data_IF_004599437556
#
_entry.id   IF_004599437556
#
_cell.length_a   1.000
_cell.length_b   1.000
_cell.length_c   1.000
_cell.angle_alpha   90.00
_cell.angle_beta   90.00
_cell.angle_gamma   90.00
#
_symmetry.space_group_name_H-M   'P 1'
#
loop_
_entity.id
_entity.type
_entity.pdbx_description
1 polymer ?
#
# COMPACT_ATOMS: atom_id res chain seq x y z
N UNK A 1 -13.87 10.34 -3.19
CA UNK A 1 -12.80 11.11 -2.28
C UNK A 1 -12.80 9.79 -0.41
N UNK A 2 -11.91 9.88 -0.46
CA UNK A 2 -11.58 8.69 0.77
C UNK A 2 -11.85 9.88 1.95
N UNK A 3 -12.61 8.77 3.22
CA UNK A 3 -13.19 9.54 4.44
C UNK A 3 -11.28 9.30 5.22
N UNK A 4 -11.09 10.90 5.31
CA UNK A 4 -10.01 11.84 6.74
C UNK A 4 -9.18 11.70 5.77
N UNK A 5 -8.69 11.21 4.08
CA UNK A 5 -7.16 11.94 3.62
C UNK A 5 -7.59 13.08 3.69
N UNK A 6 -8.78 14.11 3.21
CA UNK A 6 -8.14 15.53 3.21
C UNK A 6 -7.64 16.32 4.73
N UNK A 7 -8.64 15.54 5.64
CA UNK A 7 -7.52 15.98 7.38
C UNK A 7 -6.54 15.63 7.65
N UNK A 8 -6.25 14.34 6.65
CA UNK A 8 -4.76 13.77 6.74
C UNK A 8 -3.59 14.86 6.08
N UNK A 9 -3.94 15.26 4.82
CA UNK A 9 -3.62 16.07 3.91
C UNK A 9 -3.61 16.69 4.60
N UNK A 10 -4.28 17.94 5.14
CA UNK A 10 -4.35 19.51 6.03
C UNK A 10 -3.69 19.48 7.24
N UNK A 11 -3.59 18.18 7.88
CA UNK A 11 -2.63 18.04 9.05
C UNK A 11 -1.12 17.83 8.94
N UNK A 12 -0.97 16.79 7.65
CA UNK A 12 0.64 16.99 7.27
C UNK A 12 0.97 17.62 6.45
N UNK A 13 0.89 18.72 6.06
CA UNK A 13 1.36 19.87 4.91
C UNK A 13 2.16 19.96 6.10
N UNK A 14 3.68 20.06 5.10
CA UNK A 14 5.38 20.34 5.42
C UNK A 14 5.71 19.39 5.36
N UNK A 15 5.23 17.98 6.09
CA UNK A 15 5.62 16.69 6.51
C UNK A 15 5.78 15.43 5.27
N UNK A 16 5.57 16.49 3.68
CA UNK A 16 5.28 15.33 2.29
C UNK A 16 6.39 14.24 1.93
N UNK A 17 7.89 15.15 2.59
CA UNK A 17 8.58 14.33 2.01
C UNK A 17 9.03 12.84 3.19
N UNK A 18 8.27 12.90 4.44
CA UNK A 18 8.67 11.86 5.26
C UNK A 18 7.71 10.57 5.79
N UNK A 19 6.83 10.82 4.40
CA UNK A 19 5.79 9.78 3.93
C UNK A 19 5.60 8.88 2.68
N UNK A 20 5.14 8.25 2.25
CA UNK A 20 4.48 7.70 0.98
C UNK A 20 3.20 6.72 1.43
N UNK A 21 1.66 7.31 0.78
CA UNK A 21 0.99 6.74 1.57
C UNK A 21 0.68 5.64 0.22
N UNK A 22 0.31 4.25 0.19
CA UNK A 22 0.42 3.44 -0.14
C UNK A 22 -0.79 2.44 -0.06
N UNK A 23 -1.29 1.33 -0.73
CA UNK A 23 -2.59 0.65 -0.68
C UNK A 23 -3.95 0.98 -0.99
N UNK A 24 -4.92 0.43 -0.33
CA UNK A 24 -6.03 0.88 -0.81
C UNK A 24 -6.26 2.51 -1.44
N UNK A 25 -5.80 3.70 -0.33
CA UNK A 25 -6.26 4.78 -0.22
C UNK A 25 -5.41 5.80 -1.33
N UNK A 26 -4.31 4.99 -1.54
CA UNK A 26 -3.57 5.94 -2.91
C UNK A 26 -3.93 5.51 -4.08
N UNK A 27 -4.04 4.00 -4.28
CA UNK A 27 -4.99 3.74 -5.48
C UNK A 27 -6.36 4.17 -5.83
N UNK A 28 -7.23 4.71 -4.82
CA UNK A 28 -8.23 5.87 -4.87
C UNK A 28 -8.18 7.39 -5.06
N UNK A 29 -7.00 7.65 -4.59
CA UNK A 29 -6.58 8.86 -4.59
C UNK A 29 -6.73 9.25 -6.54
N UNK A 30 -5.42 8.26 -6.67
CA UNK A 30 -4.70 8.00 -8.37
C UNK A 30 -5.88 7.83 -9.15
N UNK A 31 -7.10 6.94 -8.60
CA UNK A 31 -8.30 6.96 -9.60
C UNK A 31 -9.25 7.86 -9.76
N UNK A 32 -9.32 8.61 -8.90
CA UNK A 32 -10.17 9.51 -8.80
C UNK A 32 -9.60 10.85 -9.11
N UNK A 33 -8.25 11.02 -9.75
CA UNK A 33 -7.37 12.10 -10.43
C UNK A 33 -7.97 12.31 -11.96
N UNK A 34 -7.95 10.79 -12.61
CA UNK A 34 -8.17 10.21 -13.66
C UNK A 34 -10.18 10.48 -14.09
N UNK A 35 -10.66 11.12 -12.89
CA UNK A 35 -12.14 10.62 -12.70
C UNK A 35 -12.77 8.88 -12.86
N UNK A 36 -12.04 8.42 -12.42
CA UNK A 36 -12.26 6.27 -12.34
C UNK A 36 -12.92 6.30 -10.88
N UNK A 37 -14.00 5.46 -10.90
CA UNK A 37 -14.08 4.49 -9.11
C UNK A 37 -13.46 4.00 -8.76
N UNK A 38 -12.54 3.84 -7.43
CA UNK A 38 -11.94 3.01 -7.24
C UNK A 38 -12.83 2.26 -6.31
N UNK A 39 -12.36 0.80 -5.54
CA UNK A 39 -13.13 0.42 -4.21
C UNK A 39 -12.69 1.31 -3.14
N UNK A 40 -13.89 1.86 -2.43
CA UNK A 40 -13.44 2.88 -1.00
C UNK A 40 -12.81 1.83 -0.16
N UNK A 41 -11.72 2.72 0.57
CA UNK A 41 -11.07 2.49 1.76
C UNK A 41 -11.24 3.19 2.59
N UNK A 42 -11.11 2.98 4.19
CA UNK A 42 -11.16 3.61 4.98
C UNK A 42 -10.15 3.83 6.32
N UNK A 43 -9.11 2.78 5.47
CA UNK A 43 -7.66 2.82 6.13
C UNK A 43 -6.56 3.31 5.40
N UNK A 44 -5.45 4.19 6.17
CA UNK A 44 -4.71 4.59 5.56
C UNK A 44 -3.50 3.69 5.72
N UNK A 45 -2.64 3.31 4.68
CA UNK A 45 -1.43 2.63 4.74
C UNK A 45 -0.22 3.52 4.49
N UNK A 46 0.65 3.90 5.35
CA UNK A 46 1.88 5.06 5.57
C UNK A 46 2.90 4.22 5.58
N UNK A 47 3.84 4.34 4.69
CA UNK A 47 5.26 4.44 4.78
C UNK A 47 6.26 5.21 5.29
N UNK A 48 6.58 5.06 6.24
CA UNK A 48 7.70 6.05 6.89
C UNK A 48 9.58 6.12 6.07
N UNK A 49 9.51 7.44 5.42
CA UNK A 49 10.61 7.86 5.11
C UNK A 49 11.75 7.70 6.00
N UNK A 50 12.66 6.79 6.58
CA UNK A 50 13.28 6.53 7.94
C UNK A 50 14.17 8.08 7.67
N UNK A 51 15.01 8.15 6.81
CA UNK A 51 15.87 8.60 6.34
C UNK A 51 15.14 10.78 6.52
N UNK A 52 14.52 10.72 6.22
CA UNK A 52 13.61 11.99 6.44
C UNK A 52 13.14 12.26 7.46
N UNK A 53 12.70 11.55 8.49
CA UNK A 53 11.90 11.14 9.62
C UNK A 53 12.80 12.50 10.59
N UNK A 54 12.33 13.49 10.91
CA UNK A 54 12.19 14.64 12.22
C UNK A 54 11.54 14.28 13.65
N UNK A 55 11.87 15.34 14.65
CA UNK A 55 11.24 15.35 16.08
C UNK A 55 9.75 15.75 15.59
N UNK A 56 9.50 16.61 14.82
CA UNK A 56 8.62 17.38 14.74
C UNK A 56 7.60 16.83 13.73
N UNK A 57 8.21 15.90 12.60
CA UNK A 57 6.71 15.16 12.07
C UNK A 57 6.57 13.64 13.44
N UNK A 58 7.71 13.14 14.50
CA UNK A 58 6.66 12.48 15.17
C UNK A 58 5.66 12.89 16.41
N UNK A 59 5.92 14.66 16.21
CA UNK A 59 4.66 15.47 17.36
C UNK A 59 3.46 15.19 16.48
N UNK A 60 3.88 15.84 15.38
CA UNK A 60 3.06 16.07 14.23
C UNK A 60 1.47 15.06 13.85
N UNK A 61 2.06 13.72 14.09
CA UNK A 61 1.63 12.27 14.03
C UNK A 61 0.84 11.90 15.15
N UNK A 62 1.83 12.33 16.38
CA UNK A 62 1.21 12.25 17.44
C UNK A 62 -0.22 13.00 17.72
N UNK A 63 0.14 13.81 17.39
CA UNK A 63 -1.13 15.37 17.14
C UNK A 63 -2.06 14.66 16.54
N UNK A 64 -1.94 13.74 15.52
CA UNK A 64 -3.80 13.21 14.73
C UNK A 64 -3.99 12.04 15.38
N UNK A 65 -3.06 11.16 15.85
CA UNK A 65 -3.57 10.44 16.76
C UNK A 65 -4.67 10.57 17.87
N UNK A 66 -4.06 12.06 18.50
CA UNK A 66 -4.83 12.53 19.74
C UNK A 66 -6.33 12.69 19.22
N UNK A 67 -5.86 13.78 18.12
CA UNK A 67 -6.78 14.23 17.77
C UNK A 67 -8.08 13.88 17.06
N UNK A 68 -7.76 12.42 16.41
CA UNK A 68 -8.80 11.71 16.11
C UNK A 68 -9.29 10.81 16.96
N UNK A 69 -8.65 10.97 18.62
CA UNK A 69 -9.23 10.04 19.46
C UNK A 69 -9.23 8.56 19.53
N UNK A 70 -8.00 8.09 18.78
CA UNK A 70 -8.07 6.45 18.35
C UNK A 70 -7.42 5.35 19.71
N UNK A 71 -8.48 4.75 20.02
CA UNK A 71 -8.65 3.75 20.79
C UNK A 71 -7.44 3.03 21.14
N UNK A 72 -7.38 1.87 19.33
CA UNK A 72 -6.88 0.83 19.58
C UNK A 72 -5.49 1.48 19.12
N UNK A 73 -4.07 1.27 19.73
CA UNK A 73 -2.76 1.39 19.65
C UNK A 73 -2.03 0.33 19.87
N UNK A 74 -1.67 -0.39 18.62
CA UNK A 74 -0.80 -1.68 18.46
C UNK A 74 0.09 -1.69 17.66
N UNK A 75 1.48 -2.58 18.13
CA UNK A 75 2.53 -2.88 17.30
C UNK A 75 3.15 -4.32 17.63
N UNK A 76 3.30 -4.52 16.10
CA UNK A 76 4.02 -6.14 15.98
C UNK A 76 5.30 -6.27 16.94
N UNK A 77 4.87 -7.39 17.06
CA UNK A 77 6.45 -8.05 17.86
C UNK A 77 7.75 -8.87 16.89
N UNK A 78 8.48 -8.61 17.14
CA UNK A 78 9.61 -9.39 16.50
C UNK A 78 10.74 -8.28 15.82
N UNK A 79 11.37 -8.54 14.91
CA UNK A 79 12.02 -7.51 14.13
C UNK A 79 11.02 -6.38 12.83
N UNK A 80 9.89 -6.43 13.16
CA UNK A 80 9.09 -5.61 12.63
C UNK A 80 8.81 -4.65 13.33
N UNK A 81 8.59 -3.18 12.97
CA UNK A 81 7.73 -2.57 13.21
C UNK A 81 6.33 -2.05 12.62
N UNK A 82 5.26 -2.45 12.75
CA UNK A 82 4.18 -2.04 12.36
C UNK A 82 3.65 -1.54 13.40
N UNK A 83 3.05 -0.34 13.13
CA UNK A 83 2.08 0.40 13.87
C UNK A 83 0.42 0.42 13.70
N UNK A 84 -0.18 0.01 14.43
CA UNK A 84 -1.69 0.45 14.02
C UNK A 84 -2.16 1.24 15.37
N UNK A 85 -3.30 2.51 14.48
CA UNK A 85 -3.94 3.15 14.92
C UNK A 85 -5.27 2.75 14.09
N UNK A 86 -6.52 2.53 15.48
CA UNK A 86 -8.01 2.27 14.76
C UNK A 86 -8.79 2.57 15.91
N UNK A 87 -10.00 2.76 15.89
CA UNK A 87 -11.18 3.29 16.00
C UNK A 87 -11.08 4.57 16.68
N UNK A 88 -11.07 5.14 15.52
CA UNK A 88 -11.25 7.18 15.87
C UNK A 88 -12.62 7.05 16.92
N UNK A 89 -12.41 8.05 17.60
CA UNK A 89 -13.57 8.51 18.76
C UNK A 89 -14.23 9.54 17.98
N UNK A 90 -13.50 10.35 17.12
CA UNK A 90 -13.86 11.34 16.52
C UNK A 90 -13.83 11.40 15.18
N UNK A 91 -15.05 12.03 15.06
CA UNK A 91 -15.50 11.77 13.34
C UNK A 91 -14.54 12.25 12.02
N UNK A 92 -15.02 11.81 10.91
CA UNK A 92 -13.94 12.34 9.73
C UNK A 92 -12.65 11.76 9.59
N UNK A 93 -11.97 11.25 10.57
CA UNK A 93 -10.88 10.33 10.46
C UNK A 93 -10.56 9.22 9.88
N UNK A 94 -9.51 8.79 9.27
CA UNK A 94 -9.39 7.63 8.73
C UNK A 94 -10.13 6.26 10.08
N UNK A 95 -10.28 5.28 9.79
CA UNK A 95 -10.53 4.31 10.97
C UNK A 95 -9.58 3.35 11.26
N UNK A 96 -8.57 3.39 10.48
CA UNK A 96 -7.44 2.68 10.68
C UNK A 96 -6.24 3.83 10.15
N UNK A 97 -5.09 3.84 11.19
CA UNK A 97 -3.86 3.91 10.46
C UNK A 97 -2.55 2.80 10.64
N UNK A 98 -2.15 2.69 9.31
CA UNK A 98 -0.94 1.52 9.24
C UNK A 98 0.49 2.34 8.95
N UNK A 99 1.31 1.90 10.12
CA UNK A 99 2.36 2.99 9.79
C UNK A 99 3.47 1.68 9.47
N UNK A 100 4.44 1.44 8.65
CA UNK A 100 5.44 0.79 7.93
C UNK A 100 6.78 1.29 7.90
N UNK A 101 7.73 0.75 8.77
CA UNK A 101 9.00 0.94 8.60
C UNK A 101 9.66 0.30 8.41
N UNK A 102 10.84 0.15 7.64
CA UNK A 102 11.77 -0.21 6.80
C UNK A 102 12.68 -0.77 8.21
N UNK A 103 12.89 0.59 8.99
CA UNK A 103 14.13 0.58 9.85
C UNK A 103 13.65 0.09 11.82
N UNK A 104 13.56 -0.33 12.50
CA UNK A 104 13.07 -0.82 13.65
C UNK A 104 13.51 0.56 14.67
N UNK A 105 14.47 1.28 14.55
CA UNK A 105 14.96 2.20 15.21
C UNK A 105 14.84 3.35 14.75
N UNK A 106 14.30 3.81 13.86
CA UNK A 106 14.20 5.34 13.20
C UNK A 106 12.65 5.96 13.96
N UNK A 107 11.85 5.45 14.57
CA UNK A 107 10.52 6.22 14.87
C UNK A 107 10.09 5.27 16.35
N UNK A 108 10.63 6.25 17.31
CA UNK A 108 10.05 6.21 18.38
C UNK A 108 8.81 6.69 18.95
N UNK A 109 7.79 6.31 18.94
CA UNK A 109 6.77 6.74 19.55
C UNK A 109 6.96 7.21 20.70
N UNK A 110 6.58 8.37 20.59
CA UNK A 110 6.61 9.53 22.22
C UNK A 110 7.20 8.41 23.67
N UNK A 111 8.14 8.39 24.58
CA UNK A 111 7.91 7.64 25.94
C UNK A 111 6.37 7.52 26.57
N UNK A 112 5.86 6.79 26.92
CA UNK A 112 4.68 6.68 27.32
C UNK A 112 3.43 5.85 26.87
N UNK A 113 3.68 6.19 25.62
CA UNK A 113 2.49 5.44 24.55
C UNK A 113 2.45 3.73 25.11
N UNK A 114 1.37 3.36 25.76
CA UNK A 114 0.92 1.93 26.12
C UNK A 114 0.32 1.53 24.89
N UNK A 115 1.33 0.88 24.20
CA UNK A 115 1.12 0.45 22.69
C UNK A 115 0.92 -1.87 23.59
N UNK A 116 -0.32 -1.79 22.63
CA UNK A 116 -0.80 -3.26 22.93
C UNK A 116 0.13 -4.35 21.86
N UNK A 117 0.30 -5.59 22.35
CA UNK A 117 1.13 -6.57 20.99
C UNK A 117 0.31 -7.43 20.86
N UNK A 118 -0.26 -7.28 19.65
CA UNK A 118 -1.85 -7.88 18.92
C UNK A 118 -1.30 -8.74 17.55
N UNK A 119 -2.02 -9.69 17.43
CA UNK A 119 -1.84 -10.11 15.52
C UNK A 119 -2.45 -9.46 14.92
N UNK A 120 -1.50 -9.25 13.78
CA UNK A 120 -1.72 -7.95 12.67
C UNK A 120 -2.56 -8.56 11.84
N UNK A 121 -3.01 -8.67 10.81
CA UNK A 121 -3.91 -8.57 9.61
C UNK A 121 -3.01 -9.17 8.56
N UNK A 122 -3.21 -10.30 7.91
CA UNK A 122 -2.55 -10.97 6.90
C UNK A 122 -1.69 -10.13 5.71
N UNK A 123 -2.89 -8.98 5.19
CA UNK A 123 -2.33 -8.30 4.26
C UNK A 123 -1.39 -6.76 4.73
N UNK A 124 -1.82 -6.16 6.25
CA UNK A 124 -0.78 -5.85 6.52
C UNK A 124 0.74 -6.43 7.14
N UNK A 125 0.88 -8.07 7.40
CA UNK A 125 2.06 -8.57 7.52
C UNK A 125 2.53 -9.04 6.00
N UNK A 126 1.86 -9.26 5.30
CA UNK A 126 2.24 -9.56 3.49
C UNK A 126 2.86 -8.03 3.04
N UNK A 127 2.61 -6.67 3.28
CA UNK A 127 3.19 -5.47 3.15
C UNK A 127 4.19 -5.07 3.92
N UNK A 128 4.22 -5.34 5.27
CA UNK A 128 5.31 -5.45 6.11
C UNK A 128 6.73 -5.77 5.38
N UNK A 129 6.09 -7.18 5.42
CA UNK A 129 7.53 -8.31 4.41
C UNK A 129 8.46 -7.60 3.37
N UNK A 130 7.24 -7.08 2.59
CA UNK A 130 7.66 -6.87 0.99
C UNK A 130 8.79 -5.24 1.54
N UNK A 131 7.82 -4.57 2.45
CA UNK A 131 8.67 -3.26 2.71
C UNK A 131 10.31 -3.56 3.20
N UNK A 132 10.18 -4.69 3.76
CA UNK A 132 11.72 -4.88 4.95
C UNK A 132 12.78 -5.33 3.58
N UNK A 133 12.15 -5.83 2.23
CA UNK A 133 13.10 -5.71 1.01
C UNK A 133 14.06 -4.90 0.91
N UNK A 134 15.31 -4.33 0.73
CA UNK A 134 15.71 -2.88 0.66
C UNK A 134 15.54 -3.05 -0.86
N UNK A 135 15.39 -3.70 -2.12
CA UNK A 135 15.18 -3.17 -3.25
C UNK A 135 13.58 -2.70 -3.78
N UNK A 136 12.40 -2.97 -2.77
CA UNK A 136 11.05 -2.73 -3.09
C UNK A 136 11.31 -1.54 -2.06
N UNK A 137 12.00 -0.90 -0.76
CA UNK A 137 12.32 0.21 -0.31
C UNK A 137 12.53 1.47 -1.08
N UNK A 138 14.03 0.53 -1.75
CA UNK A 138 14.54 1.86 -2.47
C UNK A 138 13.64 2.27 -3.58
N UNK A 139 13.20 0.91 -4.54
CA UNK A 139 11.78 1.02 -5.75
C UNK A 139 10.85 2.20 -5.17
N UNK A 140 10.16 1.95 -3.95
CA UNK A 140 9.24 3.07 -3.47
C UNK A 140 9.34 4.15 -3.37
N UNK A 141 10.71 4.59 -2.80
CA UNK A 141 11.10 6.26 -3.11
C UNK A 141 11.20 6.58 -4.09
N UNK A 142 11.34 5.92 -5.30
CA UNK A 142 12.22 6.86 -6.33
C UNK A 142 10.56 6.91 -7.31
N UNK A 143 9.42 6.05 -6.58
CA UNK A 143 7.92 5.82 -7.52
C UNK A 143 6.90 6.79 -6.23
N UNK A 144 7.58 7.50 -5.84
CA UNK A 144 6.32 8.79 -5.08
C UNK A 144 6.18 9.78 -5.72
N UNK A 145 5.02 9.98 -5.81
CA UNK A 145 4.84 11.20 -6.49
C UNK A 145 3.80 12.22 -5.45
N UNK A 146 3.64 13.24 -5.43
CA UNK A 146 2.91 14.03 -5.40
C UNK A 146 1.36 14.88 -5.74
N UNK A 147 0.49 14.06 -4.81
CA UNK A 147 -0.66 14.05 -5.62
C UNK A 147 -1.91 14.97 -4.38
N UNK A 148 -2.28 16.07 -4.89
CA UNK A 148 -3.01 17.36 -3.80
C UNK A 148 -2.36 17.40 -2.44
N UNK A 149 -1.27 17.49 -2.57
CA UNK A 149 -0.67 17.54 -1.03
C UNK A 149 -0.24 16.78 -0.48
N UNK A 150 -0.69 15.57 -0.98
CA UNK A 150 -0.06 14.19 -0.76
C UNK A 150 0.93 13.56 -0.69
N UNK A 151 2.00 12.67 -0.74
CA UNK A 151 2.75 11.80 -1.31
C UNK A 151 2.27 10.37 -1.29
N UNK A 152 2.19 10.13 -2.60
CA UNK A 152 1.33 8.44 -2.65
C UNK A 152 2.51 8.02 -3.63
N UNK A 153 2.55 6.58 -3.79
CA UNK A 153 3.39 5.80 -4.11
C UNK A 153 2.22 5.58 -6.21
N UNK A 154 3.04 6.76 -7.43
CA UNK A 154 2.07 6.07 -8.06
C UNK A 154 1.90 4.86 -8.57
N UNK A 155 0.98 4.79 -9.69
CA UNK A 155 0.31 3.33 -10.37
C UNK A 155 1.58 2.70 -10.45
N UNK A 156 2.50 2.80 -11.51
CA UNK A 156 3.63 2.40 -11.48
C UNK A 156 4.14 1.29 -10.54
N UNK A 157 4.40 1.87 -9.33
CA UNK A 157 5.04 1.65 -8.33
C UNK A 157 4.03 0.81 -7.90
N UNK A 158 2.72 0.84 -7.48
CA UNK A 158 1.76 0.20 -6.62
C UNK A 158 1.51 -1.13 -7.44
N UNK A 159 1.24 -1.14 -8.76
CA UNK A 159 1.65 -2.22 -9.47
C UNK A 159 2.55 -3.47 -9.24
N UNK A 160 3.64 -3.08 -8.54
CA UNK A 160 4.77 -4.15 -8.57
C UNK A 160 4.44 -4.92 -6.52
N UNK A 161 3.69 -4.14 -6.13
CA UNK A 161 3.54 -3.86 -4.60
C UNK A 161 2.11 -5.23 -4.59
N UNK A 162 1.43 -4.57 -5.52
CA UNK A 162 0.29 -5.55 -5.55
C UNK A 162 0.49 -6.79 -6.02
N UNK A 163 1.55 -7.37 -6.68
CA UNK A 163 1.62 -8.59 -7.64
C UNK A 163 2.42 -9.10 -6.29
N UNK A 164 3.49 -8.57 -5.90
CA UNK A 164 4.00 -9.12 -4.70
C UNK A 164 3.19 -9.70 -3.50
N UNK A 165 2.45 -8.40 -3.26
CA UNK A 165 1.20 -9.15 -1.87
C UNK A 165 0.19 -10.56 -2.70
N UNK A 166 -0.42 -10.24 -3.86
CA UNK A 166 -0.72 -11.53 -4.27
C UNK A 166 0.13 -12.96 -4.14
N UNK A 167 1.16 -12.78 -4.90
CA UNK A 167 1.90 -13.80 -4.39
C UNK A 167 2.24 -14.37 -3.26
N UNK A 168 2.28 -13.62 -2.26
CA UNK A 168 2.84 -13.93 -0.77
C UNK A 168 1.21 -14.53 -0.16
N UNK A 169 0.49 -13.95 -0.31
CA UNK A 169 -0.93 -14.03 0.15
C UNK A 169 -1.16 -15.78 -0.51
N UNK A 170 -1.19 -15.74 -2.03
CA UNK A 170 -1.78 -17.08 -2.39
C UNK A 170 -0.62 -18.32 -1.95
N UNK A 171 0.59 -18.00 -1.80
CA UNK A 171 1.31 -19.23 -1.26
C UNK A 171 0.79 -19.69 0.42
N UNK A 172 0.77 -18.21 1.49
CA UNK A 172 0.21 -18.97 2.38
C UNK A 172 -0.46 -19.53 2.79
N UNK A 173 -2.01 -19.43 1.94
CA UNK A 173 -3.26 -20.02 1.91
C UNK A 173 -2.99 -20.95 1.43
N UNK A 174 -1.85 -21.53 0.35
CA UNK A 174 -1.50 -23.12 -0.29
C UNK A 174 -0.74 -23.22 1.14
N UNK A 175 -0.12 -23.04 2.07
CA UNK A 175 0.55 -23.31 3.20
C UNK A 175 -0.28 -23.84 4.66
N UNK A 176 -1.85 -23.62 4.06
CA UNK A 176 -2.60 -23.89 5.16
C UNK A 176 -3.02 -22.60 6.24
N UNK A 177 -2.58 -21.20 5.54
CA UNK A 177 -3.03 -20.31 6.66
C UNK A 177 -4.27 -19.94 6.37
N UNK A 178 -5.08 -19.01 7.08
CA UNK A 178 -6.13 -18.50 7.42
C UNK A 178 -6.24 -17.20 6.45
N UNK A 179 -6.17 -17.44 5.02
CA UNK A 179 -6.19 -16.51 4.37
C UNK A 179 -7.78 -16.28 3.66
N UNK A 180 -8.15 -14.88 3.41
CA UNK A 180 -9.45 -15.03 2.28
C UNK A 180 -9.45 -14.70 1.20
N UNK A 181 -10.29 -15.48 0.18
CA UNK A 181 -9.94 -15.48 -1.11
C UNK A 181 -9.98 -14.43 -1.38
N UNK A 182 -11.18 -13.41 -1.35
CA UNK A 182 -11.36 -12.14 -1.31
C UNK A 182 -10.41 -11.23 -1.21
N UNK A 183 -9.55 -11.05 0.03
CA UNK A 183 -8.41 -10.54 -0.02
C UNK A 183 -7.12 -10.85 -1.12
N UNK A 184 -6.58 -12.01 -0.78
CA UNK A 184 -6.01 -12.44 -2.44
C UNK A 184 -6.39 -11.95 -3.61
N UNK A 185 -7.41 -12.10 -3.92
CA UNK A 185 -8.00 -11.81 -5.78
C UNK A 185 -8.08 -10.20 -5.86
N UNK A 186 -8.41 -8.99 -4.47
CA UNK A 186 -8.84 -7.99 -5.02
C UNK A 186 -7.20 -7.18 -5.47
N UNK A 187 -5.74 -7.81 -5.13
CA UNK A 187 -4.48 -7.27 -5.81
C UNK A 187 -4.46 -7.25 -6.83
N UNK A 188 -4.94 -8.92 -7.11
CA UNK A 188 -4.77 -9.26 -8.92
C UNK A 188 -6.15 -8.00 -9.89
N UNK A 189 -6.86 -7.87 -9.12
CA UNK A 189 -8.09 -6.97 -9.65
C UNK A 189 -7.35 -5.54 -10.18
N UNK A 190 -7.29 -4.85 -8.78
CA UNK A 190 -6.16 -3.81 -8.29
C UNK A 190 -5.12 -3.37 -9.52
N UNK A 191 -4.06 -4.82 -9.87
CA UNK A 191 -3.24 -4.36 -10.73
C UNK A 191 -4.33 -4.44 -12.16
N UNK A 192 -4.94 -4.87 -12.33
CA UNK A 192 -6.09 -4.58 -13.71
C UNK A 192 -6.58 -3.11 -13.59
N UNK A 193 -6.74 -2.75 -12.93
CA UNK A 193 -7.29 -1.37 -12.57
C UNK A 193 -6.67 -0.51 -12.97
N UNK A 194 -5.15 -0.32 -12.03
CA UNK A 194 -4.18 0.44 -11.93
C UNK A 194 -3.43 0.43 -13.71
N UNK A 195 -3.58 -0.59 -13.89
CA UNK A 195 -2.99 -0.51 -15.83
C UNK A 195 -3.56 -0.10 -16.60
N UNK A 196 -4.60 0.33 -16.24
CA UNK A 196 -5.66 0.89 -17.12
C UNK A 196 -5.11 2.60 -17.35
N UNK A 197 -4.00 3.30 -16.29
CA UNK A 197 -3.85 4.73 -16.30
C UNK A 197 -2.33 4.49 -17.10
N UNK A 198 -1.40 3.52 -17.10
CA UNK A 198 -0.30 3.34 -17.61
C UNK A 198 -0.64 3.60 -19.18
N UNK A 199 0.20 4.52 -19.82
CA UNK A 199 0.05 4.55 -21.26
C UNK A 199 0.69 3.26 -22.19
N UNK A 200 -0.30 3.21 -23.47
CA UNK A 200 0.19 2.41 -23.81
C UNK A 200 1.54 1.79 -24.33
N UNK A 201 2.65 3.16 -24.31
CA UNK A 201 4.27 2.58 -24.50
C UNK A 201 4.78 3.06 -23.55
N UNK A 202 4.16 2.89 -22.16
CA UNK A 202 4.98 3.67 -20.86
C UNK A 202 5.68 2.28 -21.27
N UNK A 203 7.35 2.35 -20.28
CA UNK A 203 7.61 1.27 -19.83
C UNK A 203 8.47 1.59 -18.74
N UNK A 204 8.67 0.58 -17.92
CA UNK A 204 9.60 1.17 -16.70
C UNK A 204 10.51 -0.16 -16.37
N UNK A 205 11.41 0.67 -15.82
CA UNK A 205 12.92 -0.32 -15.38
C UNK A 205 12.80 -0.63 -14.33
N UNK A 206 12.21 -1.90 -13.88
CA UNK A 206 12.73 -2.69 -12.83
C UNK A 206 14.14 -3.49 -12.26
N UNK A 207 13.88 -3.33 -10.68
CA UNK A 207 15.26 -3.99 -9.88
C UNK A 207 14.77 -5.37 -10.50
N UNK A 208 15.85 -6.00 -10.33
CA UNK A 208 16.13 -7.57 -11.10
C UNK A 208 15.21 -8.56 -9.98
N UNK A 209 15.08 -8.12 -8.85
CA UNK A 209 14.09 -8.89 -7.98
C UNK A 209 12.37 -8.49 -8.43
N UNK A 210 12.23 -7.64 -8.10
CA UNK A 210 10.56 -7.28 -8.43
C UNK A 210 10.40 -7.36 -9.93
N UNK A 211 11.11 -7.23 -11.08
CA UNK A 211 11.25 -7.87 -12.04
C UNK A 211 10.85 -9.21 -11.90
N UNK A 212 11.61 -10.44 -10.97
CA UNK A 212 11.36 -11.73 -11.42
C UNK A 212 10.15 -11.80 -10.57
N UNK A 213 9.52 -11.15 -9.62
CA UNK A 213 8.19 -10.68 -8.96
C UNK A 213 7.54 -10.74 -9.84
N UNK A 214 7.30 -9.95 -10.92
CA UNK A 214 6.64 -9.27 -11.69
C UNK A 214 5.81 -11.05 -12.82
N UNK A 215 7.58 -10.95 -13.12
CA UNK A 215 7.31 -12.12 -14.10
C UNK A 215 6.69 -13.62 -13.26
N UNK A 216 6.58 -14.16 -12.47
CA UNK A 216 5.98 -14.81 -11.63
C UNK A 216 4.69 -14.77 -11.11
N UNK A 217 4.06 -13.19 -11.28
CA UNK A 217 2.83 -13.17 -11.06
C UNK A 217 2.06 -13.12 -12.05
N UNK A 218 2.74 -12.60 -13.44
CA UNK A 218 2.08 -13.10 -14.53
C UNK A 218 1.96 -14.27 -15.10
N UNK A 219 2.91 -15.17 -14.67
CA UNK A 219 2.71 -17.00 -14.91
C UNK A 219 1.32 -17.43 -13.89
N UNK A 220 1.56 -16.96 -12.77
CA UNK A 220 0.39 -17.16 -12.21
C UNK A 220 -1.23 -16.73 -12.41
N UNK A 221 -0.61 -15.71 -13.07
CA UNK A 221 -2.43 -15.20 -13.70
C UNK A 221 -2.25 -15.77 -14.77
N UNK A 222 -2.16 -16.11 -15.79
CA UNK A 222 -2.11 -16.90 -17.27
C UNK A 222 -2.91 -18.10 -16.29
N UNK A 223 -2.44 -18.59 -15.38
CA UNK A 223 -3.30 -19.66 -14.88
C UNK A 223 -4.70 -19.60 -14.11
N UNK A 224 -5.10 -18.46 -14.08
CA UNK A 224 -6.43 -18.15 -13.74
C UNK A 224 -7.18 -18.09 -14.24
N UNK A 225 -8.16 -19.00 -14.45
CA UNK A 225 -9.68 -19.21 -15.79
C UNK A 225 -10.57 -18.15 -14.42
N UNK A 226 -10.48 -17.79 -13.25
CA UNK A 226 -11.67 -17.00 -13.04
C UNK A 226 -11.52 -15.51 -12.50
N UNK A 227 -10.29 -15.04 -13.44
CA UNK A 227 -9.71 -13.65 -13.51
C UNK A 227 -10.68 -13.05 -14.75
N UNK A 228 -11.33 -12.40 -14.91
CA UNK A 228 -12.03 -12.24 -15.42
C UNK A 228 -12.10 -10.08 -15.50
N UNK A 229 -11.82 -9.48 -15.95
CA UNK A 229 -11.41 -7.72 -15.58
C UNK A 229 -12.77 -7.26 -16.24
N UNK A 230 -13.45 -7.39 -17.34
CA UNK A 230 -14.54 -7.22 -17.67
C UNK A 230 -15.80 -7.19 -16.46
N UNK A 231 -15.60 -8.09 -15.58
CA UNK A 231 -16.58 -8.58 -14.86
C UNK A 231 -16.42 -7.31 -13.65
N UNK A 232 -15.47 -6.90 -13.37
CA UNK A 232 -15.26 -5.66 -12.47
C UNK A 232 -14.93 -4.18 -12.88
N UNK A 233 -15.31 -4.18 -13.70
CA UNK A 233 -15.28 -2.58 -14.97
C UNK A 233 -14.55 -2.43 -15.66
N UNK A 234 -13.36 -3.09 -15.70
CA UNK A 234 -11.95 -3.29 -16.67
C UNK A 234 -12.10 -3.70 -18.00
N UNK A 235 -11.65 -2.76 -19.05
CA UNK A 235 -12.11 -3.06 -20.39
C UNK A 235 -11.07 -3.91 -21.43
N UNK A 236 -10.44 -4.94 -20.29
CA UNK A 236 -9.14 -5.25 -21.02
C UNK A 236 -9.95 -7.18 -20.71
N UNK A 237 -8.86 -8.78 -21.40
CA UNK A 237 -9.12 -9.51 -21.15
C UNK A 237 -8.10 -9.98 -20.47
N UNK A 238 -7.84 -11.10 -19.80
CA UNK A 238 -6.59 -11.52 -18.76
C UNK A 238 -5.03 -11.76 -19.99
N UNK A 239 -5.24 -11.98 -21.31
CA UNK A 239 -4.34 -11.78 -22.19
C UNK A 239 -3.75 -10.36 -22.53
N UNK A 240 -4.86 -9.63 -22.31
CA UNK A 240 -4.44 -8.17 -22.69
C UNK A 240 -4.27 -7.83 -21.32
N UNK A 241 -4.47 -7.81 -20.55
CA UNK A 241 -3.47 -7.22 -19.43
C UNK A 241 -1.89 -8.53 -19.15
N UNK A 242 -1.90 -9.53 -19.13
CA UNK A 242 -0.70 -10.05 -19.54
C UNK A 242 0.09 -9.22 -20.30
N UNK A 243 -0.14 -9.24 -21.59
CA UNK A 243 0.61 -8.68 -22.58
C UNK A 243 1.15 -7.04 -22.33
N UNK A 244 0.36 -5.62 -21.77
CA UNK A 244 0.61 -5.03 -21.18
C UNK A 244 1.04 -4.87 -20.07
N UNK A 245 1.29 -5.56 -19.43
CA UNK A 245 2.60 -5.70 -18.11
C UNK A 245 3.69 -6.30 -18.77
N UNK A 246 3.87 -7.09 -19.47
CA UNK A 246 5.38 -7.78 -19.89
C UNK A 246 5.60 -6.38 -20.94
N UNK A 247 4.97 -5.39 -21.49
CA UNK A 247 5.38 -4.62 -22.17
C UNK A 247 5.60 -3.06 -21.20
N UNK A 248 4.70 -3.14 -20.39
CA UNK A 248 5.17 -1.52 -19.03
C UNK A 248 6.39 -1.72 -18.44
N UNK A 249 6.68 -3.16 -18.33
CA UNK A 249 7.64 -3.40 -17.07
C UNK A 249 9.04 -4.10 -17.67
N UNK A 250 8.89 -4.14 -19.08
CA UNK A 250 10.36 -4.55 -19.99
C UNK A 250 9.97 -6.57 -19.34
N UNK A 251 9.14 -7.27 -19.27
CA UNK A 251 9.44 -8.69 -19.26
C UNK A 251 9.45 -9.67 -20.25
#
# INVERSE_FOLDING_TARGET
>A
MVAGVDRFRAHFSGHEQQYVLIGGAACELIMEEVGLDFRATKDLDIVLIVEALDPAFSETFMAFVEAGGYEVRQRSEGKRILYRFAKPSTEGYPTMLELFSSAPEGFELVPGSQLTPIPIAEEAASLSAILLDAEYYAFLKTMGRSLDGVTVLDEAGIIPFKARAYIDLSRRRAEGEKVDDRDVKKHRNDVARLLQLLGAEATFDLPKMIKADMQTFIDVLAEQDDFAPKQFGVAMTREVVIDRLRHAYNL
#
